data_IF_736483011173
#
_entry.id   IF_736483011173
#
_cell.length_a   1.000
_cell.length_b   1.000
_cell.length_c   1.000
_cell.angle_alpha   90.00
_cell.angle_beta   90.00
_cell.angle_gamma   90.00
#
_symmetry.space_group_name_H-M   'P 1'
#
loop_
_entity.id
_entity.type
_entity.pdbx_description
1 polymer ?
#
# COMPACT_ATOMS: atom_id res chain seq x y z
N UNK A 1 -11.29 -0.29 1.47
CA UNK A 1 -11.88 1.08 2.18
C UNK A 1 -11.01 1.84 1.89
N UNK A 2 -11.58 3.51 2.03
CA UNK A 2 -10.21 4.79 1.86
C UNK A 2 -10.49 5.51 2.74
N UNK A 3 -9.09 5.96 3.37
CA UNK A 3 -8.68 6.75 4.23
C UNK A 3 -8.86 8.41 3.59
N UNK A 4 -9.42 9.26 4.24
CA UNK A 4 -9.62 10.50 3.15
C UNK A 4 -9.12 11.34 4.41
N UNK A 5 -8.17 11.91 4.46
CA UNK A 5 -7.38 12.46 5.09
C UNK A 5 -7.94 13.66 5.26
N UNK A 6 -8.44 14.38 4.72
CA UNK A 6 -9.82 15.59 5.39
C UNK A 6 -10.58 15.29 6.65
N UNK A 7 -11.03 14.16 6.21
CA UNK A 7 -11.88 13.78 7.23
C UNK A 7 -11.64 12.61 8.27
N UNK A 8 -10.24 12.34 8.35
CA UNK A 8 -9.43 11.91 9.32
C UNK A 8 -9.37 12.53 10.63
N UNK A 9 -9.37 12.03 11.23
CA UNK A 9 -8.72 12.93 13.05
C UNK A 9 -7.81 13.35 13.09
N UNK A 10 -7.42 14.60 13.20
CA UNK A 10 -6.05 14.82 12.51
C UNK A 10 -4.70 14.24 13.10
N UNK A 11 -5.13 13.90 14.59
CA UNK A 11 -3.60 12.94 15.14
C UNK A 11 -3.37 11.85 14.64
N UNK A 12 -4.46 11.62 13.89
CA UNK A 12 -4.28 10.15 13.28
C UNK A 12 -3.69 9.82 12.04
N UNK A 13 -4.00 11.14 11.22
CA UNK A 13 -3.26 11.09 9.44
C UNK A 13 -2.28 10.24 9.68
N UNK A 14 -1.22 10.10 9.45
CA UNK A 14 -0.19 10.38 9.41
C UNK A 14 -0.02 8.55 10.13
N UNK A 15 -0.40 8.22 10.80
CA UNK A 15 -0.53 6.74 11.06
C UNK A 15 -0.80 6.18 10.38
N UNK A 16 -2.14 6.23 9.52
CA UNK A 16 -3.47 5.88 8.93
C UNK A 16 -2.74 5.84 7.96
N UNK A 17 -2.92 7.02 6.71
CA UNK A 17 -1.84 7.24 5.37
C UNK A 17 -0.55 6.60 5.19
N UNK A 18 0.05 6.43 6.48
CA UNK A 18 1.42 6.09 6.22
C UNK A 18 1.45 4.36 6.58
N UNK A 19 0.43 3.62 6.79
CA UNK A 19 0.07 2.35 6.99
C UNK A 19 -0.68 1.84 5.78
N UNK A 20 -0.87 2.82 4.81
CA UNK A 20 -1.68 2.11 3.74
C UNK A 20 -0.26 2.09 2.45
N UNK A 21 -0.94 0.95 1.53
CA UNK A 21 0.27 0.44 0.48
C UNK A 21 0.38 0.59 -0.53
N UNK A 22 -0.88 1.86 -1.09
CA UNK A 22 -1.15 2.45 -2.18
C UNK A 22 -1.75 3.68 -1.62
N UNK A 23 -1.50 5.09 -1.96
CA UNK A 23 -2.30 6.46 -1.80
C UNK A 23 -2.66 6.72 -3.15
N UNK A 24 -3.65 7.51 -3.18
CA UNK A 24 -4.45 8.06 -3.91
C UNK A 24 -4.07 10.02 -3.76
N UNK A 25 -3.55 10.63 -4.42
CA UNK A 25 -3.26 11.89 -4.32
C UNK A 25 -3.90 12.70 -5.73
N UNK A 26 -4.58 13.22 -5.02
CA UNK A 26 -5.64 15.21 -5.64
C UNK A 26 -4.61 15.73 -6.06
N UNK A 27 -4.18 16.20 -6.94
CA UNK A 27 -3.09 17.20 -6.83
C UNK A 27 -3.97 18.61 -7.98
N UNK A 28 -4.28 19.36 -7.24
CA UNK A 28 -4.89 20.95 -7.76
C UNK A 28 -4.04 21.28 -8.95
N UNK A 29 -2.79 21.35 -8.48
CA UNK A 29 -1.93 22.50 -8.96
C UNK A 29 -0.36 22.27 -8.20
N UNK A 30 0.99 22.55 -9.32
CA UNK A 30 1.63 22.50 -8.63
C UNK A 30 2.65 20.96 -8.78
N UNK A 31 3.56 21.06 -8.16
CA UNK A 31 4.54 19.85 -8.52
C UNK A 31 4.63 18.69 -6.59
N UNK A 32 4.31 18.00 -7.08
CA UNK A 32 4.41 16.64 -5.78
C UNK A 32 5.24 15.94 -5.90
N UNK A 33 6.07 16.23 -4.56
CA UNK A 33 7.46 14.69 -4.70
C UNK A 33 6.69 13.46 -3.73
N UNK A 34 6.82 12.37 -4.11
CA UNK A 34 6.94 11.48 -3.17
C UNK A 34 7.59 10.99 -1.80
N UNK A 35 8.79 11.50 -2.07
CA UNK A 35 9.33 11.78 -0.45
C UNK A 35 8.72 12.44 0.41
N UNK A 36 7.80 13.68 0.26
CA UNK A 36 7.06 14.03 1.20
C UNK A 36 6.52 13.22 2.49
N UNK A 37 5.86 12.09 1.83
CA UNK A 37 5.41 10.79 2.86
C UNK A 37 6.21 9.77 2.88
N UNK A 38 7.04 9.68 4.00
CA UNK A 38 8.12 8.75 4.56
C UNK A 38 6.82 7.67 4.85
N UNK A 39 6.86 6.56 4.29
CA UNK A 39 6.76 5.18 4.84
C UNK A 39 7.20 3.89 4.59
N UNK A 40 7.44 3.28 5.30
CA UNK A 40 7.94 1.82 4.55
C UNK A 40 7.00 0.68 4.25
N UNK A 41 5.69 0.94 4.55
CA UNK A 41 4.40 0.16 3.72
C UNK A 41 3.83 0.77 2.31
N UNK A 42 3.92 1.58 2.26
CA UNK A 42 3.25 2.15 1.19
C UNK A 42 4.52 2.15 0.35
N UNK A 43 4.15 1.69 -1.11
CA UNK A 43 4.62 1.53 -2.23
C UNK A 43 4.57 1.95 -3.87
N UNK A 44 3.31 2.87 -3.76
CA UNK A 44 2.85 3.36 -4.86
C UNK A 44 1.79 4.22 -4.86
N UNK A 45 1.77 5.11 -5.37
CA UNK A 45 0.39 6.43 -5.79
C UNK A 45 0.09 6.64 -7.21
N UNK A 46 -1.14 6.82 -7.17
CA UNK A 46 -2.31 7.52 -8.07
C UNK A 46 -2.19 8.66 -8.09
N UNK A 47 -1.63 9.33 -8.45
CA UNK A 47 -1.85 11.28 -9.03
C UNK A 47 -2.62 11.87 -10.26
N UNK A 48 -3.87 12.08 -9.61
CA UNK A 48 -4.87 12.59 -10.44
C UNK A 48 -5.00 13.98 -10.56
N UNK A 49 -4.78 14.42 -11.52
CA UNK A 49 -4.48 16.04 -12.13
C UNK A 49 -5.41 16.70 -12.52
N UNK A 50 -6.72 17.49 -12.27
CA UNK A 50 -7.18 18.06 -13.26
C UNK A 50 -6.26 19.35 -14.04
N UNK A 51 -7.16 18.97 -15.95
CA UNK A 51 -6.25 19.76 -16.60
C UNK A 51 -7.40 21.42 -17.14
N UNK A 52 -7.07 22.16 -16.69
CA UNK A 52 -8.17 23.25 -16.94
C UNK A 52 -7.61 23.52 -18.22
N UNK A 53 -8.59 23.26 -19.08
CA UNK A 53 -8.37 23.87 -21.27
C UNK A 53 -9.54 24.79 -21.13
N UNK A 54 -9.27 26.17 -21.74
CA UNK A 54 -10.08 27.26 -22.18
C UNK A 54 -11.81 26.50 -22.96
N UNK A 55 -12.83 26.91 -22.47
CA UNK A 55 -13.87 26.38 -23.33
C UNK A 55 -13.80 24.78 -23.61
N UNK A 56 -13.38 23.78 -22.53
CA UNK A 56 -13.57 22.82 -22.60
C UNK A 56 -14.22 22.22 -21.45
N UNK A 57 -14.94 21.29 -20.90
CA UNK A 57 -15.27 20.49 -19.61
C UNK A 57 -13.67 19.96 -19.05
N UNK A 58 -13.64 19.88 -17.56
CA UNK A 58 -12.85 19.43 -16.91
C UNK A 58 -12.35 18.50 -17.23
N UNK A 59 -10.37 17.83 -17.32
CA UNK A 59 -9.83 16.91 -17.96
C UNK A 59 -9.16 16.35 -16.84
N UNK A 60 -9.04 15.41 -16.61
CA UNK A 60 -8.05 14.75 -15.41
C UNK A 60 -7.09 13.69 -16.43
N UNK A 61 -5.80 13.94 -15.90
CA UNK A 61 -4.60 12.97 -16.13
C UNK A 61 -4.59 12.47 -15.06
N UNK A 62 -4.33 11.10 -14.95
CA UNK A 62 -3.66 10.45 -13.87
C UNK A 62 -2.32 9.93 -14.51
N UNK A 63 -1.06 9.76 -13.66
CA UNK A 63 -0.31 9.58 -13.32
C UNK A 63 -0.37 8.12 -12.25
N UNK A 64 1.11 7.51 -12.71
CA UNK A 64 1.56 6.05 -11.25
C UNK A 64 2.41 6.63 -10.81
N UNK A 65 3.40 7.12 -9.82
CA UNK A 65 4.30 6.74 -9.28
C UNK A 65 4.52 5.75 -8.27
N UNK A 66 5.36 4.90 -8.38
CA UNK A 66 5.91 4.04 -7.74
C UNK A 66 7.26 4.04 -7.03
N UNK A 67 7.92 3.35 -6.02
CA UNK A 67 9.06 2.68 -5.62
C UNK A 67 9.48 2.51 -6.49
N UNK A 68 10.89 1.84 -6.08
CA UNK A 68 11.99 0.89 -6.94
C UNK A 68 11.73 -0.54 -6.30
N UNK A 69 11.78 -0.97 -7.32
CA UNK A 69 10.76 -2.93 -7.71
C UNK A 69 9.99 -2.94 -7.29
N UNK A 70 8.91 -2.20 -7.86
CA UNK A 70 7.46 -2.55 -8.08
C UNK A 70 7.10 -3.05 -9.41
N UNK A 71 6.39 -4.14 -9.45
CA UNK A 71 6.07 -4.49 -10.83
C UNK A 71 5.19 -3.60 -11.53
N UNK A 72 5.66 -4.08 -13.25
CA UNK A 72 5.07 -2.76 -14.12
C UNK A 72 3.06 -3.39 -13.86
N UNK A 73 2.57 -2.41 -12.82
CA UNK A 73 1.01 -2.98 -12.94
C UNK A 73 0.22 -2.20 -14.00
N UNK A 74 -0.97 -3.53 -14.87
CA UNK A 74 -2.10 -2.67 -15.83
C UNK A 74 -3.19 -2.15 -14.96
N UNK A 75 -3.41 -1.10 -15.75
CA UNK A 75 -3.36 -0.80 -17.11
C UNK A 75 -2.35 0.72 -17.08
N UNK A 76 -1.78 0.45 -18.48
CA UNK A 76 -0.72 1.65 -18.50
C UNK A 76 -1.28 3.14 -18.34
N UNK A 77 -0.50 4.13 -17.60
CA UNK A 77 -1.01 5.30 -17.36
C UNK A 77 -0.47 6.00 -18.56
N UNK A 78 -0.80 5.84 -19.87
CA UNK A 78 -0.34 6.36 -21.05
C UNK A 78 -1.00 7.50 -21.39
N UNK A 79 -0.94 8.83 -21.02
CA UNK A 79 -1.02 10.00 -21.20
C UNK A 79 -2.50 10.35 -21.45
N UNK A 80 -3.58 9.20 -21.01
CA UNK A 80 -4.62 9.34 -21.28
C UNK A 80 -5.49 10.50 -20.11
N UNK A 81 -6.56 11.09 -21.02
CA UNK A 81 -7.32 12.23 -20.24
C UNK A 81 -8.61 11.35 -20.35
N UNK A 82 -9.03 11.67 -19.35
CA UNK A 82 -10.22 11.03 -18.87
C UNK A 82 -11.29 12.55 -18.18
N UNK A 83 -12.59 12.07 -18.58
CA UNK A 83 -13.37 13.07 -17.76
C UNK A 83 -13.91 12.75 -16.17
N UNK A 84 -14.68 13.30 -16.00
CA UNK A 84 -15.02 12.89 -14.79
C UNK A 84 -16.59 12.46 -14.72
N UNK A 85 -16.06 10.84 -14.78
CA UNK A 85 -17.05 9.63 -15.73
C UNK A 85 -16.65 8.84 -14.83
N UNK A 86 -17.54 7.27 -15.47
CA UNK A 86 -17.47 6.14 -14.86
C UNK A 86 -16.08 5.46 -15.09
N UNK A 87 -15.81 5.86 -16.38
CA UNK A 87 -14.38 6.23 -17.00
C UNK A 87 -13.30 6.38 -15.96
N UNK A 88 -12.93 7.29 -15.70
CA UNK A 88 -12.19 7.66 -14.70
C UNK A 88 -12.07 7.02 -13.25
N UNK A 89 -13.33 6.84 -12.79
CA UNK A 89 -13.10 6.00 -11.82
C UNK A 89 -13.21 4.62 -11.22
N UNK A 90 -13.53 3.67 -12.90
CA UNK A 90 -13.25 2.57 -12.88
C UNK A 90 -11.50 1.98 -13.38
N UNK A 91 -11.04 3.31 -14.32
CA UNK A 91 -9.48 3.33 -14.08
C UNK A 91 -8.93 3.14 -13.16
N UNK A 92 -8.97 4.11 -12.15
CA UNK A 92 -8.35 4.51 -10.97
C UNK A 92 -8.64 3.72 -9.79
N UNK A 93 -10.08 2.82 -9.73
CA UNK A 93 -9.67 1.83 -8.37
C UNK A 93 -9.45 0.64 -9.44
N UNK A 94 -9.33 -0.01 -10.45
CA UNK A 94 -8.60 -0.93 -10.98
C UNK A 94 -6.94 -0.89 -11.12
N UNK A 95 -6.84 0.42 -11.44
CA UNK A 95 -5.26 0.42 -11.14
C UNK A 95 -5.05 0.73 -9.57
N UNK A 96 -5.66 1.10 -8.93
CA UNK A 96 -5.29 0.96 -7.08
C UNK A 96 -4.79 -0.13 -6.64
N UNK A 97 -6.28 -1.06 -7.04
CA UNK A 97 -5.70 -2.49 -6.88
C UNK A 97 -4.98 -3.41 -7.41
N UNK A 98 -4.93 -3.39 -8.67
CA UNK A 98 -3.42 -3.89 -9.59
C UNK A 98 -1.72 -3.66 -9.23
N UNK A 99 -2.10 -2.36 -8.65
CA UNK A 99 -0.33 -1.93 -7.44
C UNK A 99 -0.80 -1.98 -6.42
N UNK A 100 -1.69 -2.67 -5.59
CA UNK A 100 -1.97 -3.28 -4.46
C UNK A 100 -1.21 -4.37 -4.90
N UNK A 101 -2.00 -5.59 -5.51
CA UNK A 101 -1.49 -6.91 -5.58
C UNK A 101 0.03 -6.76 -6.20
N UNK A 102 0.57 -5.73 -7.08
CA UNK A 102 2.17 -5.70 -7.40
C UNK A 102 3.06 -5.69 -6.37
N UNK A 103 2.69 -4.58 -5.29
CA UNK A 103 3.63 -4.44 -4.07
C UNK A 103 3.55 -5.77 -3.10
N UNK A 104 2.63 -6.22 -3.17
CA UNK A 104 2.92 -7.81 -2.51
C UNK A 104 4.08 -8.51 -2.91
N UNK A 105 4.35 -8.33 -4.40
CA UNK A 105 5.33 -8.99 -5.31
C UNK A 105 6.96 -8.06 -4.93
N UNK A 106 7.02 -7.03 -4.53
CA UNK A 106 8.02 -6.47 -4.19
C UNK A 106 8.80 -6.68 -3.24
N UNK A 107 10.00 -6.72 -3.51
CA UNK A 107 11.44 -7.38 -2.73
C UNK A 107 11.37 -6.90 -1.31
N UNK A 108 11.34 -5.67 -0.97
CA UNK A 108 10.64 -5.33 0.38
C UNK A 108 10.35 -5.84 1.09
N UNK A 109 8.70 -5.80 0.56
CA UNK A 109 7.57 -6.60 0.90
C UNK A 109 8.12 -7.69 1.29
N UNK A 110 8.55 -8.55 0.39
CA UNK A 110 8.60 -10.13 0.58
C UNK A 110 9.33 -10.43 1.54
N UNK A 111 10.32 -9.47 2.02
CA UNK A 111 11.74 -9.81 2.93
C UNK A 111 11.06 -9.49 4.63
N UNK A 112 10.50 -8.65 3.88
CA UNK A 112 9.31 -8.11 5.78
C UNK A 112 8.98 -9.10 5.93
N UNK A 113 7.95 -9.55 5.34
CA UNK A 113 6.75 -10.93 5.51
C UNK A 113 7.94 -12.16 5.50
N UNK A 114 8.73 -12.16 5.08
CA UNK A 114 9.99 -13.65 5.28
C UNK A 114 10.37 -13.34 7.15
N UNK A 115 10.57 -12.41 7.16
CA UNK A 115 10.98 -11.95 8.91
C UNK A 115 10.28 -12.43 9.49
N UNK A 116 9.21 -11.64 9.69
CA UNK A 116 7.96 -11.85 10.21
C UNK A 116 7.41 -13.33 10.09
N UNK A 117 6.77 -14.21 9.48
CA UNK A 117 6.96 -15.53 9.64
C UNK A 117 7.92 -16.33 10.17
N UNK A 118 9.20 -16.22 10.01
CA UNK A 118 10.74 -16.86 11.65
C UNK A 118 10.64 -16.61 11.92
N UNK A 119 10.09 -15.14 12.39
CA UNK A 119 10.16 -15.02 14.26
C UNK A 119 8.96 -15.76 14.52
N UNK A 120 7.70 -15.35 13.97
CA UNK A 120 6.83 -16.38 14.44
C UNK A 120 6.42 -18.06 14.50
N UNK A 121 7.55 -18.67 13.71
CA UNK A 121 7.80 -19.83 13.11
C UNK A 121 8.51 -20.29 14.31
N UNK A 122 9.66 -19.34 14.95
CA UNK A 122 10.31 -19.52 15.78
C UNK A 122 9.92 -19.24 17.40
N UNK A 123 8.72 -18.46 16.98
CA UNK A 123 7.98 -18.16 18.85
C UNK A 123 6.71 -19.61 18.97
N UNK A 124 6.73 -19.98 17.50
CA UNK A 124 5.78 -21.30 17.70
C UNK A 124 6.22 -22.45 18.01
N UNK A 125 7.56 -22.33 17.52
CA UNK A 125 8.48 -23.72 17.74
C UNK A 125 9.13 -23.38 19.54
N UNK A 126 9.35 -22.25 19.65
CA UNK A 126 9.98 -22.13 20.93
C UNK A 126 8.29 -22.47 22.20
N UNK A 127 7.46 -22.03 21.65
CA UNK A 127 6.09 -22.01 22.73
C UNK A 127 5.93 -23.57 22.91
N UNK A 128 6.15 -24.19 21.83
CA UNK A 128 5.81 -25.93 21.60
C UNK A 128 7.30 -26.24 22.19
N UNK A 129 8.18 -25.94 22.27
CA UNK A 129 9.15 -26.82 22.79
C UNK A 129 8.91 -26.72 24.32
N UNK A 130 8.25 -25.46 24.98
CA UNK A 130 8.47 -25.19 26.33
C UNK A 130 7.46 -25.86 26.55
N UNK A 131 5.91 -26.10 25.60
CA UNK A 131 4.79 -26.96 25.82
C UNK A 131 5.53 -28.54 25.70
N UNK A 132 6.13 -28.58 25.67
CA UNK A 132 6.78 -29.87 25.01
C UNK A 132 7.72 -30.61 26.64
N UNK A 133 9.06 -29.17 26.60
CA UNK A 133 9.58 -29.59 28.04
C UNK A 133 8.93 -29.18 29.18
N UNK A 134 7.52 -28.54 29.51
CA UNK A 134 6.78 -29.05 30.65
C UNK A 134 5.90 -30.29 30.65
N UNK A 135 5.53 -30.61 29.61
CA UNK A 135 4.72 -32.31 29.59
C UNK A 135 5.75 -33.22 30.19
N UNK A 136 6.89 -33.05 29.42
CA UNK A 136 7.69 -33.86 29.76
C UNK A 136 8.29 -34.15 31.34
N UNK A 137 8.38 -33.45 31.46
CA UNK A 137 9.31 -32.70 33.22
C UNK A 137 8.43 -32.80 33.96
N UNK A 138 6.87 -32.29 33.99
CA UNK A 138 5.65 -32.22 34.59
C UNK A 138 5.29 -34.17 34.92
N UNK A 139 4.95 -34.51 33.97
CA UNK A 139 4.38 -36.10 33.84
C UNK A 139 5.66 -36.63 34.56
N UNK A 140 6.49 -36.45 35.60
CA UNK A 140 7.61 -37.35 36.55
C UNK A 140 7.61 -38.47 36.19
N UNK A 141 8.63 -38.76 35.17
CA UNK A 141 9.14 -40.57 35.31
C UNK A 141 10.40 -39.96 35.89
N UNK A 142 10.01 -40.32 37.63
CA UNK A 142 11.18 -41.19 38.42
C UNK A 142 11.10 -42.70 37.45
N UNK A 143 13.03 -42.10 37.33
CA UNK A 143 13.92 -43.56 37.18
C UNK A 143 14.14 -44.02 38.21
#
# INVERSE_FOLDING_TARGET
MFHVVPMLIPNCRSRLVGNDIVGIVWLEDGVWNPSSIVSQVLHAYVVVRPIHLPNKPPQFRVHCVAKDGLPLASPKTDNQLFQLDEKLRNFVLRKSVNLERAAWQCPTTVRSQTRSLQEHLFLTREGQLGFIYERYYAEGKEY
#
